data_IF_908169305378
#
_entry.id   IF_908169305378
#
_cell.length_a   1.000
_cell.length_b   1.000
_cell.length_c   1.000
_cell.angle_alpha   90.00
_cell.angle_beta   90.00
_cell.angle_gamma   90.00
#
_symmetry.space_group_name_H-M   'P 1'
#
loop_
_entity.id
_entity.type
_entity.pdbx_description
1 polymer ?
#
# COMPACT_ATOMS: atom_id res chain seq x y z
N UNK A 1 -10.71 -12.30 1.35
CA UNK A 1 -10.73 -10.72 2.13
C UNK A 1 -9.75 -9.85 0.72
N UNK A 2 -10.01 -8.87 -0.33
CA UNK A 2 -9.04 -8.89 -1.48
C UNK A 2 -8.39 -7.56 -0.45
N UNK A 3 -7.38 -7.00 -1.07
CA UNK A 3 -6.59 -5.45 -0.79
C UNK A 3 -7.64 -4.50 -0.63
N UNK A 4 -8.56 -4.56 -1.78
CA UNK A 4 -9.46 -3.27 -1.95
C UNK A 4 -10.10 -3.32 -0.38
N UNK A 5 -10.88 -4.70 0.05
CA UNK A 5 -12.11 -4.88 0.79
C UNK A 5 -11.41 -4.38 2.10
N UNK A 6 -9.95 -5.15 2.14
CA UNK A 6 -9.23 -4.38 3.35
C UNK A 6 -9.16 -3.60 3.55
N UNK A 7 -9.03 -2.76 3.14
CA UNK A 7 -8.78 -0.97 2.96
C UNK A 7 -10.00 -0.55 3.97
N UNK A 8 -11.27 -0.80 2.72
CA UNK A 8 -12.41 -0.39 3.25
C UNK A 8 -12.67 -0.59 5.08
N UNK A 9 -12.30 -1.84 5.46
CA UNK A 9 -12.64 -2.35 6.58
C UNK A 9 -11.58 -2.01 7.32
N UNK A 10 -10.68 -2.15 6.97
CA UNK A 10 -9.32 -1.88 8.23
C UNK A 10 -9.62 -0.87 9.47
N UNK A 11 -10.37 -0.57 9.50
CA UNK A 11 -10.84 0.60 10.78
C UNK A 11 -11.83 0.00 11.62
N UNK A 12 -12.46 -1.42 11.34
CA UNK A 12 -13.22 -2.33 11.95
C UNK A 12 -11.80 -3.67 12.35
N UNK A 13 -11.33 -4.18 11.55
CA UNK A 13 -9.96 -5.29 12.15
C UNK A 13 -8.74 -4.54 12.85
N UNK A 14 -8.66 -2.94 13.24
CA UNK A 14 -7.15 -2.79 13.24
C UNK A 14 -7.96 -1.69 14.37
N UNK A 15 -7.62 -1.87 15.63
CA UNK A 15 -8.08 -0.50 16.60
C UNK A 15 -7.37 0.68 16.35
N UNK A 16 -8.23 2.20 15.96
CA UNK A 16 -7.33 3.08 15.93
C UNK A 16 -7.27 3.55 14.67
N UNK A 17 -7.64 2.90 13.27
CA UNK A 17 -7.50 2.95 12.28
C UNK A 17 -8.58 3.71 12.35
N UNK A 18 -8.61 4.64 10.65
CA UNK A 18 -9.50 5.24 10.14
C UNK A 18 -10.41 4.65 8.89
N UNK A 19 -11.95 4.95 8.88
CA UNK A 19 -12.30 4.91 7.77
C UNK A 19 -11.67 5.39 6.61
N UNK A 20 -11.35 5.00 5.16
CA UNK A 20 -11.14 5.02 3.98
C UNK A 20 -12.17 5.06 3.50
N UNK A 21 -12.35 6.32 2.24
CA UNK A 21 -13.10 6.47 1.74
C UNK A 21 -13.01 5.14 0.35
N UNK A 22 -13.79 5.01 -0.21
CA UNK A 22 -13.55 4.17 -1.36
C UNK A 22 -13.23 4.26 -2.67
N UNK A 23 -13.04 5.62 -3.47
CA UNK A 23 -11.83 6.77 -3.86
C UNK A 23 -10.79 6.35 -3.14
N UNK A 24 -10.16 6.61 -2.47
CA UNK A 24 -9.05 6.72 -1.65
C UNK A 24 -8.48 5.18 -1.50
N UNK A 25 -9.43 4.34 -1.36
CA UNK A 25 -8.86 2.89 -1.71
C UNK A 25 -8.97 2.44 -3.03
N UNK A 26 -9.33 2.73 -4.01
CA UNK A 26 -8.92 2.47 -5.39
C UNK A 26 -7.96 3.20 -5.49
N UNK A 27 -7.57 4.52 -5.18
CA UNK A 27 -6.24 4.59 -5.70
C UNK A 27 -5.16 4.03 -4.97
N UNK A 28 -5.02 3.64 -3.43
CA UNK A 28 -4.24 2.86 -3.49
C UNK A 28 -3.60 1.54 -4.06
N UNK A 29 -4.98 0.64 -4.40
CA UNK A 29 -5.06 -0.48 -5.21
C UNK A 29 -4.46 0.25 -6.58
N UNK A 30 -4.24 0.64 -7.38
CA UNK A 30 -4.22 1.37 -8.71
C UNK A 30 -2.84 2.07 -8.34
N UNK A 31 -2.19 2.37 -7.52
CA UNK A 31 -1.26 3.03 -7.34
C UNK A 31 0.05 1.41 -7.34
N UNK A 32 -0.39 0.43 -6.23
CA UNK A 32 -0.07 -0.65 -5.98
C UNK A 32 0.35 -1.52 -7.35
N UNK A 33 -0.94 -1.45 -8.18
CA UNK A 33 -0.44 -2.31 -9.41
C UNK A 33 0.54 -1.54 -10.21
N UNK A 34 0.39 -0.12 -10.31
CA UNK A 34 1.28 0.44 -11.33
C UNK A 34 2.81 0.51 -10.47
N UNK A 35 3.06 0.35 -9.62
CA UNK A 35 4.13 -0.04 -8.48
C UNK A 35 5.09 -1.43 -9.33
N UNK A 36 4.21 -2.39 -9.21
CA UNK A 36 4.53 -3.66 -9.78
C UNK A 36 4.44 -3.76 -11.44
N UNK A 37 3.71 -2.87 -11.77
CA UNK A 37 4.09 -2.82 -13.80
C UNK A 37 5.14 -2.56 -13.80
N UNK A 38 5.99 -1.68 -13.09
CA UNK A 38 7.34 -0.58 -13.47
C UNK A 38 7.88 -1.82 -12.57
N UNK A 39 7.98 -2.72 -12.33
CA UNK A 39 8.95 -3.58 -10.85
C UNK A 39 10.01 -3.06 -10.26
N UNK A 40 8.77 -1.69 -9.63
CA UNK A 40 9.39 -0.79 -8.69
C UNK A 40 9.29 -1.60 -6.94
N UNK A 41 7.76 -2.30 -7.02
CA UNK A 41 7.66 -3.24 -5.51
C UNK A 41 7.60 -4.31 -6.04
N UNK A 42 7.89 -5.55 -5.41
CA UNK A 42 8.21 -6.96 -6.29
C UNK A 42 8.12 -7.95 -4.80
N UNK A 43 7.05 -7.44 -4.35
CA UNK A 43 6.15 -8.39 -3.15
C UNK A 43 7.64 -8.25 -1.84
N UNK A 44 8.21 -7.40 -2.05
CA UNK A 44 9.07 -7.04 -0.87
C UNK A 44 8.44 -6.92 0.79
N UNK A 45 9.02 -7.74 1.66
CA UNK A 45 8.20 -8.29 3.23
C UNK A 45 8.26 -6.75 3.62
N UNK A 46 9.62 -5.81 3.67
CA UNK A 46 9.47 -4.57 4.62
C UNK A 46 9.98 -3.29 3.71
N UNK A 47 9.61 -2.83 3.66
CA UNK A 47 10.46 -0.93 3.24
C UNK A 47 11.67 -1.09 3.89
N UNK A 48 12.58 -1.07 2.88
CA UNK A 48 13.91 -0.90 3.27
C UNK A 48 14.41 0.44 2.53
N UNK A 49 15.90 1.09 3.00
CA UNK A 49 16.20 2.32 2.14
C UNK A 49 16.56 1.87 0.92
N UNK A 50 16.27 0.53 0.12
CA UNK A 50 16.58 0.19 -1.33
C UNK A 50 15.05 0.81 -1.93
N UNK A 51 14.17 0.06 -1.41
CA UNK A 51 12.55 -0.18 -1.97
C UNK A 51 11.87 1.79 -2.01
N UNK A 52 12.46 2.83 -0.65
CA UNK A 52 12.37 3.81 -0.31
C UNK A 52 13.32 4.82 -1.55
N UNK A 53 14.41 4.54 -2.00
CA UNK A 53 14.52 5.09 -2.63
C UNK A 53 14.52 5.45 -4.07
N UNK A 54 13.93 3.78 -4.44
CA UNK A 54 13.39 3.64 -6.15
C UNK A 54 11.88 4.12 -6.11
N UNK A 55 11.09 4.65 -5.15
CA UNK A 55 9.89 4.83 -5.17
C UNK A 55 10.05 6.42 -5.15
N UNK A 56 11.17 7.24 -4.37
CA UNK A 56 11.81 8.40 -4.16
C UNK A 56 11.96 8.89 -5.67
N UNK A 57 12.77 8.26 -6.49
CA UNK A 57 13.24 8.20 -7.83
C UNK A 57 12.79 8.66 -8.78
N UNK A 58 11.07 7.41 -8.56
CA UNK A 58 10.37 7.21 -9.56
C UNK A 58 9.29 8.45 -9.39
N UNK A 59 8.73 8.25 -8.24
CA UNK A 59 7.11 9.42 -7.75
C UNK A 59 7.11 10.55 -7.61
N UNK A 60 7.11 11.78 -7.99
CA UNK A 60 7.09 13.24 -7.05
C UNK A 60 6.27 13.15 -5.98
N UNK A 61 5.01 12.48 -5.73
CA UNK A 61 4.57 11.72 -4.80
C UNK A 61 4.60 10.88 -3.71
N UNK A 62 6.47 10.33 -3.77
CA UNK A 62 6.78 9.16 -3.14
C UNK A 62 6.22 8.83 -1.64
N UNK A 63 5.69 9.89 -1.27
CA UNK A 63 5.30 9.52 0.08
C UNK A 63 3.87 8.44 0.27
N UNK A 64 3.35 8.74 -0.86
CA UNK A 64 2.07 8.23 -0.89
C UNK A 64 1.83 6.78 -1.61
N UNK A 65 3.04 6.87 -2.36
CA UNK A 65 3.20 5.16 -2.20
C UNK A 65 4.13 4.53 -1.50
N UNK A 66 5.04 5.11 -0.63
CA UNK A 66 5.31 4.38 0.50
C UNK A 66 3.92 4.35 1.52
N UNK A 67 3.23 4.82 1.45
CA UNK A 67 2.19 4.99 2.05
C UNK A 67 1.36 3.63 1.77
N UNK A 68 1.01 3.45 0.29
CA UNK A 68 0.46 2.25 -0.61
C UNK A 68 0.78 1.08 -0.02
N UNK A 69 2.45 0.99 -0.09
CA UNK A 69 3.49 -0.17 0.15
C UNK A 69 2.98 -0.47 1.94
N UNK A 70 3.07 0.26 2.58
CA UNK A 70 2.85 0.27 4.04
C UNK A 70 1.38 -0.72 4.34
N UNK A 71 0.34 -0.20 3.61
CA UNK A 71 -0.67 -0.47 4.00
C UNK A 71 -1.03 -2.00 3.21
N UNK A 72 -0.10 -2.30 2.42
CA UNK A 72 -0.39 -3.45 1.39
C UNK A 72 0.81 -4.75 2.50
N UNK A 73 1.30 -4.08 3.30
CA UNK A 73 2.21 -4.64 3.95
C UNK A 73 1.31 -5.69 5.04
N UNK A 74 0.64 -4.57 5.85
CA UNK A 74 -0.64 -5.15 6.61
C UNK A 74 -1.71 -5.50 6.34
N UNK A 75 -1.48 -5.44 5.40
CA UNK A 75 -2.62 -6.19 4.56
C UNK A 75 -1.94 -7.94 4.82
N UNK A 76 -1.01 -8.02 3.69
CA UNK A 76 -0.25 -9.55 3.70
C UNK A 76 -0.39 -9.43 5.38
N UNK A 77 -0.11 -8.93 6.81
CA UNK A 77 0.34 -9.70 7.58
C UNK A 77 -1.06 -10.06 8.20
N UNK A 78 -2.24 -9.13 7.85
CA UNK A 78 -3.59 -10.07 8.46
C UNK A 78 -4.28 -11.20 7.62
N UNK A 79 -3.67 -11.07 6.53
CA UNK A 79 -4.10 -12.72 5.54
C UNK A 79 -3.16 -13.95 5.57
N UNK A 80 -2.09 -13.52 6.44
CA UNK A 80 -0.87 -14.52 6.74
C UNK A 80 -1.54 -15.89 8.07
#
# INVERSE_FOLDING_TARGET
>A
MNFREFLLKKHLLIKGERELKEISAGQYVNRLKSMRKNKIYNEEKYIDSYLEQKIQNRYKDWKTYLKTVSHYLVYKDYIK
#
